data_IF_087659409237
#
_entry.id   IF_087659409237
#
_cell.length_a   1.000
_cell.length_b   1.000
_cell.length_c   1.000
_cell.angle_alpha   90.00
_cell.angle_beta   90.00
_cell.angle_gamma   90.00
#
_symmetry.space_group_name_H-M   'P 1'
#
loop_
_entity.id
_entity.type
_entity.pdbx_description
1 polymer ?
#
# COMPACT_ATOMS: atom_id res chain seq x y z
N UNK A 1 4.90 62.97 -4.91
CA UNK A 1 5.66 61.93 -3.77
C UNK A 1 4.90 60.53 -3.99
N UNK A 2 5.07 59.69 -3.58
CA UNK A 2 5.13 58.15 -3.55
C UNK A 2 4.13 58.17 -2.43
N UNK A 3 3.68 56.99 -2.52
CA UNK A 3 3.53 55.86 -1.87
C UNK A 3 2.17 54.84 -2.02
N UNK A 4 2.26 53.97 -3.02
CA UNK A 4 1.76 52.64 -3.39
C UNK A 4 1.44 51.97 -2.28
N UNK A 5 0.59 51.39 -2.20
CA UNK A 5 -0.25 50.34 -1.16
C UNK A 5 0.23 49.15 -1.75
N UNK A 6 0.55 48.14 -0.56
CA UNK A 6 0.97 47.30 -0.71
C UNK A 6 0.77 45.90 -0.19
N UNK A 7 -0.72 44.90 -0.27
CA UNK A 7 -1.18 44.48 0.14
C UNK A 7 -0.21 43.31 0.72
N UNK A 8 -0.18 42.94 1.91
CA UNK A 8 0.64 42.04 2.67
C UNK A 8 0.18 40.67 2.08
N UNK A 9 1.72 39.96 1.35
CA UNK A 9 1.28 38.83 0.86
C UNK A 9 1.20 37.84 1.83
N UNK A 10 0.36 36.82 2.15
CA UNK A 10 0.37 35.97 3.44
C UNK A 10 1.11 34.19 2.54
N UNK A 11 1.72 33.99 2.67
CA UNK A 11 2.60 32.76 2.76
C UNK A 11 1.97 31.67 2.63
N UNK A 12 0.66 31.31 1.59
CA UNK A 12 -0.28 30.21 1.62
C UNK A 12 -1.19 30.52 0.18
N UNK A 13 -0.67 30.85 -0.92
CA UNK A 13 -1.34 31.01 -2.15
C UNK A 13 -1.29 29.41 -2.80
N UNK A 14 -2.20 29.10 -3.11
CA UNK A 14 -2.15 28.30 -4.54
C UNK A 14 -1.99 28.69 -5.62
N UNK A 15 -0.19 28.70 -5.65
CA UNK A 15 0.34 28.54 -6.94
C UNK A 15 -0.01 27.42 -7.75
N UNK A 16 -0.73 27.16 -8.77
CA UNK A 16 -0.45 26.22 -9.87
C UNK A 16 0.72 26.11 -10.22
N UNK A 17 2.12 25.38 -9.55
CA UNK A 17 3.23 25.33 -9.90
C UNK A 17 3.07 24.55 -10.64
N UNK A 18 2.94 24.26 -11.96
CA UNK A 18 3.31 23.32 -13.23
C UNK A 18 4.25 22.17 -12.66
N UNK A 19 4.74 21.14 -11.81
CA UNK A 19 5.30 20.28 -11.02
C UNK A 19 4.50 19.01 -12.31
N UNK A 20 5.95 19.01 -13.68
CA UNK A 20 5.58 18.39 -14.71
C UNK A 20 5.01 16.92 -14.42
N UNK A 21 4.21 16.33 -14.65
CA UNK A 21 3.93 14.72 -14.16
C UNK A 21 5.29 14.24 -14.39
N UNK A 22 5.76 13.42 -13.09
CA UNK A 22 7.04 12.89 -13.35
C UNK A 22 6.71 11.78 -14.37
N UNK A 23 7.18 11.65 -15.27
CA UNK A 23 7.41 10.01 -16.19
C UNK A 23 8.50 9.60 -15.39
N UNK A 24 7.30 8.22 -15.03
CA UNK A 24 7.73 7.50 -13.97
C UNK A 24 8.92 6.36 -14.59
N UNK A 25 10.74 6.85 -14.66
CA UNK A 25 11.74 6.07 -15.49
C UNK A 25 11.64 4.60 -15.03
N UNK A 26 11.72 3.73 -16.13
CA UNK A 26 11.65 2.27 -15.80
C UNK A 26 12.53 1.79 -14.45
N UNK A 27 11.60 1.22 -13.82
CA UNK A 27 12.00 0.30 -12.45
C UNK A 27 12.90 -0.10 -11.46
N UNK A 28 13.57 0.45 -11.35
CA UNK A 28 14.71 0.03 -10.47
C UNK A 28 14.24 -0.65 -8.89
N UNK A 29 14.51 -1.71 -8.84
CA UNK A 29 13.95 -2.47 -7.58
C UNK A 29 14.04 -1.18 -5.87
N UNK A 30 13.44 -0.76 -5.95
CA UNK A 30 12.76 0.14 -5.02
C UNK A 30 12.29 -1.24 -3.91
N UNK A 31 12.71 -1.08 -2.82
CA UNK A 31 11.80 -1.56 -1.38
C UNK A 31 10.59 -1.25 -1.54
N UNK A 32 9.81 -2.62 -2.13
CA UNK A 32 8.46 -2.23 -2.80
C UNK A 32 7.71 -1.89 -1.85
N UNK A 33 7.84 -3.06 -0.24
CA UNK A 33 7.38 -1.91 0.61
C UNK A 33 6.81 -0.82 0.69
N UNK A 34 7.62 0.19 0.69
CA UNK A 34 7.48 1.60 0.70
C UNK A 34 6.11 1.97 -0.44
N UNK A 35 6.16 1.14 -1.58
CA UNK A 35 4.92 1.49 -2.15
C UNK A 35 3.63 1.19 -1.21
N UNK A 36 3.33 0.66 -0.49
CA UNK A 36 2.87 0.83 0.75
C UNK A 36 2.42 2.50 1.54
N UNK A 37 1.59 3.28 0.79
CA UNK A 37 1.86 4.52 0.94
C UNK A 37 1.36 5.02 2.49
N UNK A 38 1.65 6.07 3.22
CA UNK A 38 0.69 6.66 4.07
C UNK A 38 -0.97 6.76 4.15
N UNK A 39 -0.95 7.32 3.23
CA UNK A 39 -2.82 7.54 2.80
C UNK A 39 -3.45 6.35 2.65
N UNK A 40 -2.90 5.15 2.32
CA UNK A 40 -3.30 3.53 1.68
C UNK A 40 -3.23 3.12 3.19
N UNK A 41 -2.69 3.03 4.26
CA UNK A 41 -2.53 2.87 6.26
C UNK A 41 -3.77 3.80 6.02
N UNK A 42 -3.70 4.95 6.04
CA UNK A 42 -4.78 5.70 6.80
C UNK A 42 -5.80 5.33 6.37
N UNK A 43 -6.61 4.87 4.88
CA UNK A 43 -7.33 4.74 4.98
C UNK A 43 -8.21 2.87 5.35
N UNK A 44 -7.17 1.95 5.37
CA UNK A 44 -7.10 0.84 6.08
C UNK A 44 -7.82 1.11 7.58
N UNK A 45 -6.82 1.96 8.21
CA UNK A 45 -7.33 2.29 9.74
C UNK A 45 -8.99 2.95 9.50
N UNK A 46 -8.85 3.97 8.52
CA UNK A 46 -10.49 4.59 8.92
C UNK A 46 -11.95 3.79 8.67
N UNK A 47 -10.79 2.74 7.74
CA UNK A 47 -12.12 1.42 7.68
C UNK A 47 -12.47 0.53 9.00
N UNK A 48 -11.31 0.20 9.89
CA UNK A 48 -11.29 -0.16 11.14
C UNK A 48 -11.54 1.09 12.34
N UNK A 49 -12.38 1.98 11.95
CA UNK A 49 -12.89 3.37 12.71
C UNK A 49 -11.74 4.00 13.47
N UNK A 50 -10.76 3.55 13.43
CA UNK A 50 -9.27 4.37 14.19
C UNK A 50 -9.88 5.71 13.77
N UNK A 51 -9.33 6.51 15.00
CA UNK A 51 -9.82 7.84 14.98
C UNK A 51 -8.38 8.97 14.77
N UNK A 52 -7.11 8.53 15.68
CA UNK A 52 -6.19 9.26 15.42
C UNK A 52 -4.95 8.07 15.07
N UNK A 53 -3.92 8.34 14.56
CA UNK A 53 -2.83 7.39 13.73
C UNK A 53 -1.67 8.09 14.00
N UNK A 54 -0.67 7.25 15.40
CA UNK A 54 0.61 7.66 15.46
C UNK A 54 1.52 7.54 14.75
N UNK A 55 3.11 8.63 14.19
CA UNK A 55 3.59 8.74 13.18
C UNK A 55 4.10 6.96 12.91
N UNK A 56 4.32 6.19 14.15
CA UNK A 56 5.32 5.24 14.34
C UNK A 56 4.59 4.39 13.92
N UNK A 57 2.94 4.26 13.58
CA UNK A 57 1.82 3.05 13.20
C UNK A 57 2.39 2.65 11.32
N UNK A 58 2.89 3.51 10.73
CA UNK A 58 2.64 3.41 8.90
C UNK A 58 3.96 2.43 9.04
N UNK A 59 5.73 2.45 9.65
CA UNK A 59 6.27 1.19 9.30
C UNK A 59 6.11 0.10 9.97
N UNK A 60 5.31 -0.10 11.23
CA UNK A 60 4.96 -0.96 11.76
C UNK A 60 4.12 -1.80 11.07
N UNK A 61 2.83 -1.17 10.33
CA UNK A 61 1.59 -1.70 9.36
C UNK A 61 2.35 -2.53 8.24
N UNK A 62 3.42 -1.92 7.64
CA UNK A 62 4.28 -2.47 7.32
C UNK A 62 5.18 -3.53 7.76
N UNK A 63 5.56 -3.59 8.61
CA UNK A 63 6.16 -5.19 8.93
C UNK A 63 4.92 -6.13 9.01
N UNK A 64 4.02 -5.44 9.77
CA UNK A 64 3.20 -6.54 9.62
C UNK A 64 2.21 -7.21 8.38
N UNK A 65 2.43 -6.37 7.71
CA UNK A 65 1.32 -6.24 6.32
C UNK A 65 2.61 -7.80 5.44
N UNK A 66 3.95 -7.44 5.61
CA UNK A 66 4.67 -7.94 4.55
C UNK A 66 5.34 -9.46 5.63
N UNK A 67 5.03 -9.39 6.57
CA UNK A 67 4.67 -10.85 7.87
C UNK A 67 3.80 -11.77 6.87
N UNK A 68 2.27 -11.14 7.15
CA UNK A 68 1.72 -11.69 6.64
C UNK A 68 1.73 -12.12 4.82
N UNK A 69 2.02 -11.49 4.29
CA UNK A 69 2.09 -11.85 2.47
C UNK A 69 3.01 -12.92 2.58
N UNK A 70 4.46 -12.93 3.36
CA UNK A 70 5.41 -13.94 3.16
C UNK A 70 4.77 -15.17 3.53
N UNK A 71 4.18 -15.47 4.62
CA UNK A 71 3.04 -16.69 4.97
C UNK A 71 2.39 -17.10 4.60
N UNK A 72 1.60 -16.40 3.84
CA UNK A 72 0.70 -16.89 2.84
C UNK A 72 1.29 -17.14 1.36
N UNK A 73 1.79 -16.50 1.12
CA UNK A 73 2.53 -16.73 -0.48
C UNK A 73 3.45 -18.22 0.10
N UNK A 74 4.15 -18.32 0.48
CA UNK A 74 5.20 -19.47 0.82
C UNK A 74 4.08 -20.82 0.86
N UNK A 75 2.55 -20.72 1.70
CA UNK A 75 1.98 -21.84 1.59
C UNK A 75 1.35 -22.03 0.06
N UNK A 76 1.14 -20.63 -0.34
CA UNK A 76 0.43 -20.41 -1.83
C UNK A 76 1.55 -21.78 -3.03
N UNK A 77 2.71 -21.30 -2.79
CA UNK A 77 3.70 -21.87 -3.58
C UNK A 77 3.80 -23.21 -3.42
N UNK A 78 3.56 -23.88 -1.97
CA UNK A 78 3.90 -25.09 -1.92
C UNK A 78 2.70 -25.87 -2.61
N UNK A 79 1.74 -25.17 -2.64
CA UNK A 79 0.30 -25.74 -3.39
C UNK A 79 0.66 -26.03 -4.10
N UNK A 80 1.14 -25.07 -5.49
CA UNK A 80 1.49 -25.09 -6.22
C UNK A 80 2.52 -25.89 -7.40
N UNK A 81 3.19 -26.25 -6.48
CA UNK A 81 4.27 -27.00 -6.45
C UNK A 81 4.09 -28.00 -6.75
N UNK A 82 3.21 -28.75 -5.57
CA UNK A 82 2.82 -30.07 -5.22
C UNK A 82 1.86 -30.54 -6.08
N UNK A 83 1.12 -29.69 -6.90
CA UNK A 83 0.20 -29.15 -8.22
C UNK A 83 0.97 -29.51 -9.66
N UNK A 84 2.87 -29.70 -9.21
CA UNK A 84 3.25 -29.74 -10.51
C UNK A 84 3.24 -28.40 -11.32
N UNK A 85 2.40 -27.37 -11.11
CA UNK A 85 2.20 -26.24 -11.90
C UNK A 85 3.35 -24.85 -11.80
N UNK A 86 3.84 -24.17 -12.57
CA UNK A 86 4.55 -22.55 -12.46
C UNK A 86 4.07 -22.14 -12.33
N UNK A 87 2.68 -21.54 -12.05
CA UNK A 87 2.05 -20.59 -12.17
C UNK A 87 0.75 -20.80 -10.84
N UNK A 88 0.89 -20.06 -9.97
CA UNK A 88 -0.07 -20.22 -8.62
C UNK A 88 -1.24 -19.14 -9.43
N UNK A 89 -2.28 -20.35 -9.02
CA UNK A 89 -3.71 -19.83 -9.04
C UNK A 89 -4.54 -19.60 -7.90
N UNK A 90 -5.53 -18.91 -8.10
CA UNK A 90 -6.22 -18.16 -6.93
C UNK A 90 -6.58 -18.85 -6.05
N UNK A 91 -7.05 -20.69 -6.28
CA UNK A 91 -7.29 -21.81 -5.31
C UNK A 91 -6.07 -22.08 -4.65
N UNK A 92 -5.03 -22.01 -5.13
CA UNK A 92 -3.74 -22.16 -3.91
C UNK A 92 -3.82 -21.31 -2.77
N UNK A 93 -4.20 -19.91 -3.15
CA UNK A 93 -4.31 -18.90 -2.17
C UNK A 93 -5.25 -18.98 -1.51
N UNK A 94 -6.62 -19.74 -1.64
CA UNK A 94 -7.78 -19.65 -0.77
C UNK A 94 -7.33 -20.93 0.02
N UNK A 95 -6.72 -22.42 -0.83
CA UNK A 95 -5.96 -22.93 0.21
C UNK A 95 -4.87 -22.45 1.14
N UNK A 96 -4.51 -21.51 1.20
CA UNK A 96 -3.81 -21.60 2.30
C UNK A 96 -3.58 -20.23 3.00
N UNK A 97 -4.85 -19.70 2.82
CA UNK A 97 -5.70 -18.85 3.78
C UNK A 97 -6.53 -19.53 4.56
N UNK A 98 -6.85 -20.85 3.84
CA UNK A 98 -8.03 -21.62 4.36
C UNK A 98 -7.48 -22.18 5.68
N UNK A 99 -6.04 -22.71 5.24
CA UNK A 99 -5.12 -23.42 6.54
C UNK A 99 -4.60 -22.58 7.65
N UNK A 100 -4.30 -21.30 7.48
CA UNK A 100 -4.35 -20.09 8.59
C UNK A 100 -5.54 -19.89 9.04
N UNK A 101 -7.11 -20.31 9.28
CA UNK A 101 -8.14 -19.89 9.89
C UNK A 101 -8.53 -18.87 9.21
N UNK A 102 -8.23 -18.22 8.02
CA UNK A 102 -8.91 -17.27 7.49
C UNK A 102 -9.85 -17.36 6.04
N UNK A 103 -11.00 -18.30 5.98
CA UNK A 103 -11.66 -18.50 4.94
C UNK A 103 -11.77 -17.52 3.78
N UNK A 104 -11.52 -17.45 2.79
CA UNK A 104 -11.84 -16.00 1.83
C UNK A 104 -12.95 -17.08 0.59
N UNK A 105 -13.88 -16.07 0.39
CA UNK A 105 -14.96 -16.10 -0.69
C UNK A 105 -14.99 -15.64 -1.76
N UNK A 106 -15.57 -15.99 -2.74
CA UNK A 106 -15.24 -15.13 -4.07
C UNK A 106 -14.66 -15.50 -5.28
N UNK A 107 -14.01 -16.25 -4.98
CA UNK A 107 -12.35 -16.93 -5.77
C UNK A 107 -12.58 -18.09 -6.29
N UNK A 108 -13.30 -19.39 -6.24
CA UNK A 108 -13.22 -20.36 -6.89
C UNK A 108 -14.02 -20.59 -8.01
N UNK A 109 -13.81 -19.89 -9.09
CA UNK A 109 -14.02 -19.84 -10.39
C UNK A 109 -12.66 -20.13 -11.58
#
# INVERSE_FOLDING_TARGET
MNAKGNKGKGKGGKGYGKVGAKRHSKKAIRETILGITKPAIRRLARRGGVKRISALIYEESRTVLKNFLETVVKDSVTYCEHAKRKTVTALDVVFALKRQGRTLYGFGG
#
